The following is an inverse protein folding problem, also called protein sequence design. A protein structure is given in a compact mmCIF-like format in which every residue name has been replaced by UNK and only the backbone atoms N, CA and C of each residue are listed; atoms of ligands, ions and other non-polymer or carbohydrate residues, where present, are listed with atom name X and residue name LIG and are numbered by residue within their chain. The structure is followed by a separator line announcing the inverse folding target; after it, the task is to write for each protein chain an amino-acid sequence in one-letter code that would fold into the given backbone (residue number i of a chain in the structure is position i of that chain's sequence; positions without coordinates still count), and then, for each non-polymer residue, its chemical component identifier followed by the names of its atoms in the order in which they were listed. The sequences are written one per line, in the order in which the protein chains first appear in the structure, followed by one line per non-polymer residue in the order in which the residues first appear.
data_IF_595055394521
#
_entry.id   IF_595055394521
#
_cell.length_a   1.000
_cell.length_b   1.000
_cell.length_c   1.000
_cell.angle_alpha   90.00
_cell.angle_beta   90.00
_cell.angle_gamma   90.00
#
_symmetry.space_group_name_H-M   'P 1'
#
loop_
_entity.id
_entity.type
_entity.pdbx_description
1 polymer ?
#
# COMPACT_ATOMS: atom_id res chain seq x y z
N UNK A 1 13.05 -7.18 -11.33
CA UNK A 1 12.67 -7.47 -13.24
C UNK A 1 12.07 -8.81 -13.11
N UNK A 2 11.19 -9.04 -14.50
CA UNK A 2 10.45 -10.38 -14.37
C UNK A 2 9.57 -10.77 -14.21
N UNK A 3 8.72 -9.14 -13.99
CA UNK A 3 7.55 -9.14 -14.37
C UNK A 3 7.10 -8.38 -15.73
N UNK A 4 6.08 -9.39 -16.28
CA UNK A 4 5.73 -8.93 -17.92
C UNK A 4 5.12 -7.66 -17.53
N UNK A 5 5.20 -6.26 -17.91
CA UNK A 5 4.28 -5.09 -18.10
C UNK A 5 3.72 -5.24 -19.35
N UNK A 6 2.06 -5.08 -19.38
CA UNK A 6 1.49 -5.20 -20.21
C UNK A 6 0.21 -4.25 -19.78
N UNK A 7 -0.79 -3.59 -20.48
CA UNK A 7 -1.90 -3.00 -20.79
C UNK A 7 -2.83 -3.82 -20.32
N UNK A 8 -4.02 -4.11 -19.62
CA UNK A 8 -4.76 -4.79 -19.15
C UNK A 8 -5.69 -5.27 -19.81
N UNK A 9 -6.03 -4.57 -21.20
CA UNK A 9 -6.76 -5.32 -22.10
C UNK A 9 -6.06 -6.56 -22.64
N UNK A 10 -5.08 -6.41 -23.18
CA UNK A 10 -4.15 -8.08 -23.67
C UNK A 10 -4.12 -9.14 -22.34
N UNK A 11 -4.57 -8.50 -20.93
CA UNK A 11 -3.98 -10.40 -20.03
C UNK A 11 -5.72 -10.37 -19.58
N UNK A 12 -6.76 -9.05 -19.95
CA UNK A 12 -8.00 -9.17 -18.93
C UNK A 12 -8.71 -10.58 -19.21
N UNK A 13 -8.90 -11.54 -20.03
CA UNK A 13 -9.25 -12.40 -20.59
C UNK A 13 -8.68 -14.04 -20.14
N UNK A 14 -7.44 -13.25 -19.84
CA UNK A 14 -5.91 -14.67 -19.70
C UNK A 14 -5.64 -14.69 -17.87
N UNK A 15 -5.88 -13.52 -17.26
CA UNK A 15 -5.25 -13.71 -16.01
C UNK A 15 -6.54 -13.76 -14.75
N UNK A 16 -6.12 -15.07 -13.99
CA UNK A 16 -7.02 -15.44 -12.78
C UNK A 16 -7.14 -14.38 -11.59
N UNK A 17 -6.40 -13.70 -11.52
CA UNK A 17 -6.13 -13.03 -10.39
C UNK A 17 -6.17 -10.77 -10.43
N UNK A 18 -6.81 -10.28 -9.94
CA UNK A 18 -6.61 -9.13 -10.05
C UNK A 18 -6.70 -8.39 -9.21
N UNK A 19 -5.30 -7.31 -8.90
CA UNK A 19 -5.37 -6.71 -7.79
C UNK A 19 -5.26 -5.00 -8.23
N UNK A 20 -5.71 -4.34 -8.70
CA UNK A 20 -5.90 -2.59 -8.22
C UNK A 20 -4.56 -1.91 -6.85
N UNK A 21 -3.81 -1.54 -7.05
CA UNK A 21 -3.14 -0.77 -6.31
C UNK A 21 -2.28 0.31 -6.67
N UNK A 22 -2.98 1.48 -7.62
CA UNK A 22 -2.91 2.53 -8.53
C UNK A 22 -2.52 3.49 -7.05
N UNK A 23 -3.67 3.65 -6.45
CA UNK A 23 -4.50 4.97 -6.04
C UNK A 23 -5.08 5.98 -6.72
N UNK A 24 -5.48 5.38 -7.99
CA UNK A 24 -6.21 6.21 -8.82
C UNK A 24 -7.53 5.60 -9.16
N UNK A 25 -8.54 6.13 -9.86
CA UNK A 25 -9.56 5.63 -9.93
C UNK A 25 -10.13 4.93 -11.69
N UNK A 26 -10.95 3.58 -11.52
CA UNK A 26 -11.75 3.58 -12.85
C UNK A 26 -10.80 2.46 -13.53
N UNK A 27 -9.87 2.11 -12.63
CA UNK A 27 -8.78 0.79 -13.16
C UNK A 27 -9.29 -0.52 -13.73
N UNK A 28 -10.43 -0.93 -12.95
CA UNK A 28 -11.11 -2.21 -13.42
C UNK A 28 -12.71 -1.73 -13.78
N UNK A 29 -12.90 -1.39 -15.25
CA UNK A 29 -14.10 -1.25 -15.19
C UNK A 29 -15.42 -2.59 -15.05
N UNK A 30 -16.61 -2.26 -15.48
CA UNK A 30 -17.60 -3.80 -15.51
C UNK A 30 -17.46 -4.03 -16.54
N UNK A 31 -16.77 -3.16 -17.90
CA UNK A 31 -16.47 -3.91 -19.32
C UNK A 31 -15.25 -4.92 -19.55
N UNK A 32 -14.41 -4.43 -18.39
CA UNK A 32 -13.10 -5.25 -18.07
C UNK A 32 -13.56 -6.68 -17.49
N UNK A 33 -14.17 -6.31 -15.94
CA UNK A 33 -15.01 -7.76 -15.97
C UNK A 33 -15.69 -8.97 -16.54
N UNK A 34 -16.80 -8.13 -17.29
CA UNK A 34 -17.35 -8.92 -18.26
C UNK A 34 -16.76 -9.84 -19.13
N UNK A 35 -15.31 -9.26 -19.61
CA UNK A 35 -14.23 -10.20 -20.34
C UNK A 35 -13.65 -11.10 -19.46
N UNK A 36 -13.30 -11.16 -18.38
CA UNK A 36 -12.66 -11.88 -16.97
C UNK A 36 -13.07 -13.64 -17.72
N UNK A 37 -12.53 -14.28 -16.71
CA UNK A 37 -12.70 -15.86 -16.88
C UNK A 37 -13.72 -16.03 -16.18
N UNK A 38 -14.42 -16.82 -16.19
CA UNK A 38 -15.06 -17.43 -15.04
C UNK A 38 -14.34 -17.88 -13.59
N UNK A 39 -15.10 -17.32 -12.74
CA UNK A 39 -14.65 -17.06 -11.62
C UNK A 39 -13.24 -16.25 -11.43
N UNK A 40 -12.69 -15.53 -11.72
CA UNK A 40 -11.46 -14.79 -11.72
C UNK A 40 -11.94 -13.86 -10.45
N UNK A 41 -10.34 -13.76 -9.48
CA UNK A 41 -10.80 -12.89 -8.32
C UNK A 41 -10.66 -11.42 -8.78
N UNK A 42 -11.06 -10.48 -8.25
CA UNK A 42 -10.90 -8.92 -8.17
C UNK A 42 -10.77 -8.50 -7.18
N UNK A 43 -9.97 -7.75 -6.73
CA UNK A 43 -9.60 -7.10 -5.70
C UNK A 43 -8.78 -5.57 -5.72
N UNK A 44 -9.16 -4.95 -4.29
CA UNK A 44 -7.88 -3.55 -4.52
C UNK A 44 -7.52 -3.43 -3.38
N UNK A 45 -6.37 -2.92 -3.17
CA UNK A 45 -5.25 -2.72 -2.18
C UNK A 45 -5.14 -1.08 -1.88
N UNK A 46 -5.48 -0.71 -2.82
CA UNK A 46 -5.54 0.91 -2.55
C UNK A 46 -6.20 1.72 -1.72
N UNK A 47 -6.24 2.68 -1.40
CA UNK A 47 -7.09 3.86 -0.53
C UNK A 47 -8.02 3.35 -0.61
N UNK A 48 -8.84 3.87 -2.00
CA UNK A 48 -10.08 4.32 -1.54
C UNK A 48 -10.73 3.07 -3.14
N UNK A 49 -11.61 2.66 -2.74
CA UNK A 49 -13.10 1.50 -3.50
C UNK A 49 -13.42 1.79 -5.29
N UNK A 50 -12.97 3.31 -5.58
CA UNK A 50 -12.87 3.64 -6.39
C UNK A 50 -11.93 3.32 -7.89
N UNK A 51 -11.27 2.07 -7.35
CA UNK A 51 -10.39 1.79 -8.32
C UNK A 51 -10.93 0.53 -9.37
N UNK A 52 -11.75 0.00 -8.18
CA UNK A 52 -12.40 -0.86 -9.33
C UNK A 52 -14.59 -0.06 -9.46
N UNK A 53 -14.68 -0.17 -10.93
CA UNK A 53 -16.27 0.21 -11.47
C UNK A 53 -17.07 -0.60 -10.22
N UNK A 54 -17.34 -0.76 -9.07
CA UNK A 54 -18.42 -1.01 -8.25
C UNK A 54 -19.90 -0.85 -8.51
N UNK A 55 -19.78 0.35 -8.49
CA UNK A 55 -21.14 1.08 -9.30
C UNK A 55 -21.59 0.92 -10.63
N UNK A 56 -20.90 0.38 -11.35
CA UNK A 56 -21.20 0.15 -12.71
C UNK A 56 -21.54 -1.19 -12.33
N UNK A 57 -20.50 -2.43 -12.34
CA UNK A 57 -21.23 -3.45 -11.90
C UNK A 57 -22.55 -3.97 -11.33
N UNK A 58 -22.91 -2.89 -10.10
CA UNK A 58 -23.97 -3.12 -9.71
C UNK A 58 -25.38 -2.82 -10.53
N UNK A 59 -25.29 -2.01 -11.48
CA UNK A 59 -25.73 -1.95 -12.50
C UNK A 59 -26.19 -2.73 -13.58
N UNK A 60 -25.38 -3.28 -13.99
CA UNK A 60 -24.73 -4.32 -15.34
C UNK A 60 -25.86 -5.17 -15.42
N UNK A 61 -26.78 -5.38 -14.15
CA UNK A 61 -27.79 -6.52 -14.02
C UNK A 61 -27.18 -7.58 -14.25
N UNK A 62 -25.85 -8.01 -13.68
CA UNK A 62 -25.51 -9.03 -12.99
C UNK A 62 -25.95 -9.43 -11.17
N UNK A 63 -25.63 -10.83 -10.97
CA UNK A 63 -26.59 -11.09 -9.64
C UNK A 63 -25.53 -11.10 -8.67
N UNK A 64 -25.83 -10.44 -7.81
CA UNK A 64 -24.57 -10.52 -6.57
C UNK A 64 -25.01 -11.53 -5.48
N UNK A 65 -24.06 -12.55 -5.05
CA UNK A 65 -24.48 -13.79 -3.96
C UNK A 65 -23.53 -14.17 -3.29
N UNK A 66 -23.79 -13.24 -2.24
CA UNK A 66 -22.76 -13.32 -1.00
C UNK A 66 -22.10 -14.63 -0.32
N UNK A 67 -21.02 -15.10 -0.72
CA UNK A 67 -20.64 -15.94 -0.67
C UNK A 67 -20.08 -16.45 1.42
N UNK A 68 -19.58 -15.32 1.81
CA UNK A 68 -19.35 -14.94 3.03
C UNK A 68 -19.01 -13.85 3.25
N UNK A 69 -18.74 -13.06 4.27
CA UNK A 69 -18.91 -11.82 4.67
C UNK A 69 -17.54 -11.22 3.91
N UNK A 70 -17.67 -10.20 3.20
CA UNK A 70 -16.32 -9.69 2.43
C UNK A 70 -16.13 -10.10 1.14
N UNK A 71 -16.91 -11.28 0.72
CA UNK A 71 -16.70 -12.25 -0.58
C UNK A 71 -17.59 -12.15 -1.71
N UNK A 72 -17.96 -11.96 -2.51
CA UNK A 72 -19.39 -11.62 -3.52
C UNK A 72 -18.74 -12.57 -4.84
N UNK A 73 -19.61 -13.14 -5.29
CA UNK A 73 -19.54 -14.01 -6.35
C UNK A 73 -20.51 -12.91 -7.35
N UNK A 74 -20.50 -12.44 -8.24
CA UNK A 74 -21.23 -11.74 -9.25
C UNK A 74 -21.08 -12.41 -10.57
N UNK A 75 -22.47 -13.13 -11.01
CA UNK A 75 -23.14 -13.72 -12.38
C UNK A 75 -23.19 -12.84 -13.12
N UNK A 76 -22.80 -13.11 -14.39
CA UNK A 76 -23.28 -11.91 -15.68
C UNK A 76 -24.43 -12.66 -16.43
N UNK A 77 -25.13 -11.66 -17.02
CA UNK A 77 -26.04 -12.80 -17.92
C UNK A 77 -25.78 -14.01 -18.72
N UNK A 78 -24.94 -13.62 -19.22
CA UNK A 78 -24.08 -15.00 -20.23
C UNK A 78 -23.55 -16.29 -19.38
N UNK A 79 -24.04 -16.22 -17.99
CA UNK A 79 -23.98 -17.21 -17.18
C UNK A 79 -22.17 -17.17 -16.30
N UNK A 80 -21.03 -16.64 -16.93
CA UNK A 80 -20.12 -15.95 -16.27
C UNK A 80 -19.75 -15.57 -14.97
N UNK A 81 -19.26 -15.80 -14.24
CA UNK A 81 -19.08 -15.21 -12.83
C UNK A 81 -17.64 -14.45 -12.29
N UNK A 82 -17.75 -13.46 -11.83
CA UNK A 82 -16.21 -13.29 -11.09
C UNK A 82 -16.43 -12.84 -9.70
N UNK A 83 -15.73 -12.98 -8.92
CA UNK A 83 -15.33 -13.42 -7.36
C UNK A 83 -14.98 -11.64 -7.05
N UNK A 84 -15.39 -10.91 -6.00
CA UNK A 84 -15.24 -9.70 -5.60
C UNK A 84 -14.80 -9.76 -4.47
N UNK A 85 -13.60 -9.20 -3.78
CA UNK A 85 -13.28 -9.30 -2.13
C UNK A 85 -13.35 -7.95 -1.72
N UNK A 86 -13.96 -7.75 -0.39
CA UNK A 86 -14.01 -6.53 0.17
C UNK A 86 -15.52 -5.73 -0.54
N UNK A 87 -16.00 -5.99 -1.50
CA UNK A 87 -17.30 -5.01 -2.02
C UNK A 87 -16.07 -3.86 -2.86
N UNK A 88 -14.63 -4.10 -3.02
CA UNK A 88 -13.53 -3.46 -4.27
C UNK A 88 -13.02 -2.48 -3.22
N UNK A 89 -13.26 -2.47 -1.66
CA UNK A 89 -12.19 -1.90 -0.57
C UNK A 89 -10.88 -2.67 -0.20
N UNK A 90 -9.99 -1.46 0.14
CA UNK A 90 -8.65 -2.39 0.93
C UNK A 90 -8.95 -3.44 1.08
N UNK A 91 -8.65 -5.17 0.22
CA UNK A 91 -8.44 -6.18 0.49
C UNK A 91 -8.39 -6.85 1.63
N UNK A 92 -6.68 -6.09 2.27
CA UNK A 92 -5.89 -7.07 3.66
C UNK A 92 -6.44 -6.72 5.01
N UNK A 93 -7.26 -5.24 4.59
CA UNK A 93 -8.47 -4.58 6.35
C UNK A 93 -10.02 -5.68 5.85
N UNK A 94 -10.21 -5.69 4.73
CA UNK A 94 -11.69 -6.43 4.30
C UNK A 94 -11.53 -7.94 4.42
N UNK A 95 -10.60 -8.43 4.52
CA UNK A 95 -10.72 -9.72 3.92
C UNK A 95 -9.69 -10.29 5.11
N UNK A 96 -8.83 -9.41 5.75
CA UNK A 96 -7.97 -10.49 6.66
C UNK A 96 -7.81 -9.18 7.64
N UNK A 97 -6.24 -9.00 8.38
CA UNK A 97 -6.14 -8.22 9.54
C UNK A 97 -5.23 -6.38 9.17
N UNK A 98 -5.33 -6.43 7.89
CA UNK A 98 -4.40 -5.30 7.65
C UNK A 98 -2.89 -6.05 8.01
N UNK A 99 -2.18 -5.05 7.47
CA UNK A 99 -0.35 -4.81 7.74
C UNK A 99 -0.30 -5.06 9.65
N UNK A 100 0.76 -6.70 9.71
CA UNK A 100 1.19 -7.21 10.97
C UNK A 100 2.26 -6.25 12.02
N UNK A 101 1.24 -6.66 13.24
CA UNK A 101 1.99 -5.13 14.22
C UNK A 101 3.05 -4.81 14.45
N UNK A 102 4.21 -5.19 13.79
CA UNK A 102 6.10 -4.89 13.66
C UNK A 102 5.70 -3.95 12.65
N UNK A 103 5.22 -3.98 11.70
CA UNK A 103 5.16 -3.10 10.26
C UNK A 103 3.94 -1.73 10.88
N UNK A 104 3.45 -2.11 11.15
CA UNK A 104 2.42 -0.88 11.99
C UNK A 104 3.42 -0.02 13.26
N UNK A 105 4.02 -0.68 13.95
CA UNK A 105 5.05 -0.13 14.63
C UNK A 105 5.95 0.92 14.43
N UNK A 106 6.34 0.81 13.06
CA UNK A 106 7.12 1.91 12.37
C UNK A 106 6.65 2.75 11.84
N UNK A 107 5.46 2.91 11.21
CA UNK A 107 4.52 3.50 11.24
C UNK A 107 3.82 4.34 12.10
N UNK A 108 3.45 3.75 12.95
CA UNK A 108 3.12 4.36 14.07
C UNK A 108 3.69 5.41 15.17
N UNK A 109 4.88 5.06 15.04
CA UNK A 109 6.92 5.38 15.85
C UNK A 109 6.74 6.99 15.18
N UNK A 110 6.74 6.93 13.69
CA UNK A 110 6.93 7.89 12.99
C UNK A 110 5.32 9.17 13.06
N UNK A 111 4.51 8.46 13.46
CA UNK A 111 3.30 9.21 13.38
C UNK A 111 2.82 9.98 14.91
N UNK A 112 3.31 9.47 15.92
CA UNK A 112 3.84 9.79 17.14
C UNK A 112 4.83 10.69 17.68
N UNK A 113 6.22 10.59 16.73
CA UNK A 113 7.41 11.54 16.69
C UNK A 113 6.51 12.69 15.54
N UNK A 114 5.98 12.71 15.07
CA UNK A 114 5.63 14.06 14.31
C UNK A 114 4.43 14.92 15.05
N UNK A 115 3.50 14.23 15.86
CA UNK A 115 2.94 14.85 16.97
C UNK A 115 3.44 15.48 17.97
N UNK A 116 4.79 14.71 18.60
CA UNK A 116 5.58 15.22 19.40
C UNK A 116 6.52 16.38 18.71
N UNK A 117 6.90 16.60 17.85
CA UNK A 117 7.66 17.55 16.79
C UNK A 117 6.48 18.91 16.94
N UNK A 118 5.71 18.49 15.98
CA UNK A 118 4.43 19.87 15.50
C UNK A 118 3.98 20.34 17.17
N UNK A 119 3.71 19.48 17.79
CA UNK A 119 3.77 20.36 19.24
C UNK A 119 4.17 20.91 20.11
N UNK A 120 5.50 20.87 20.33
CA UNK A 120 6.79 21.14 21.04
C UNK A 120 7.13 22.27 20.26
N UNK A 121 7.22 22.27 18.46
CA UNK A 121 8.39 23.11 17.84
C UNK A 121 6.88 24.40 16.94
N UNK A 122 5.74 24.14 17.29
CA UNK A 122 4.48 24.42 15.73
C UNK A 122 5.30 25.92 15.22
N UNK A 123 6.07 27.16 15.74
CA UNK A 123 6.57 28.27 15.09
C UNK A 123 8.03 28.08 14.27
N UNK A 124 8.81 27.09 14.37
CA UNK A 124 9.31 26.32 13.15
C UNK A 124 8.53 25.85 12.08
N UNK A 125 7.01 25.56 12.00
CA UNK A 125 6.30 24.59 11.01
C UNK A 125 5.06 25.88 10.29
N UNK A 126 5.53 26.68 9.77
CA UNK A 126 4.43 27.64 9.29
C UNK A 126 3.29 26.89 8.19
N UNK A 127 2.39 27.30 7.66
CA UNK A 127 1.55 26.41 6.74
C UNK A 127 2.57 25.95 5.27
N UNK A 128 2.40 24.66 5.66
CA UNK A 128 2.68 23.71 4.53
C UNK A 128 2.38 22.09 4.66
N UNK A 129 3.41 21.28 3.94
CA UNK A 129 3.42 19.69 3.88
C UNK A 129 4.95 20.06 4.48
N UNK A 130 5.20 19.09 5.62
CA UNK A 130 6.42 18.65 5.63
C UNK A 130 6.47 17.08 5.98
N UNK A 131 7.91 16.76 6.01
CA UNK A 131 8.32 15.41 5.77
C UNK A 131 9.17 15.57 7.18
N UNK A 132 9.14 14.27 8.10
CA UNK A 132 10.01 13.91 9.09
C UNK A 132 11.49 14.69 9.04
N UNK A 133 12.17 15.36 9.30
CA UNK A 133 13.71 15.28 9.17
C UNK A 133 14.46 13.74 9.58
N UNK A 134 15.34 13.81 8.29
CA UNK A 134 15.84 12.12 8.33
C UNK A 134 16.26 11.37 9.48
N UNK A 135 17.22 11.99 10.53
CA UNK A 135 17.38 11.79 11.39
C UNK A 135 16.40 10.59 12.58
N UNK A 136 15.44 11.73 12.61
CA UNK A 136 13.89 10.95 13.16
C UNK A 136 13.42 10.12 12.48
N UNK A 137 13.81 9.30 10.94
CA UNK A 137 13.35 8.13 10.34
C UNK A 137 14.56 7.09 10.67
N UNK A 138 15.11 7.80 10.80
CA UNK A 138 16.54 6.90 11.24
C UNK A 138 16.61 6.06 12.64
N UNK A 139 16.08 6.96 13.46
CA UNK A 139 15.73 6.68 15.26
C UNK A 139 14.32 5.68 14.58
N UNK A 140 13.55 5.86 14.05
CA UNK A 140 12.41 4.82 14.00
C UNK A 140 13.19 3.45 13.41
N UNK A 141 13.94 3.79 12.70
CA UNK A 141 14.59 2.12 12.14
C UNK A 141 15.35 1.69 13.10
N UNK A 142 16.40 2.30 13.61
CA UNK A 142 17.14 1.35 15.23
C UNK A 142 16.15 1.12 15.85
N UNK A 143 15.26 1.96 16.44
CA UNK A 143 14.60 1.49 17.71
C UNK A 143 13.66 0.20 17.40
N UNK A 144 13.91 -0.24 16.01
CA UNK A 144 13.44 -1.84 15.93
C UNK A 144 14.50 -2.65 15.60
N UNK A 145 15.40 -2.40 14.70
CA UNK A 145 16.76 -2.57 14.81
C UNK A 145 16.55 -4.22 15.85
N UNK A 146 16.60 -3.79 17.55
CA UNK A 146 17.18 -5.20 18.51
C UNK A 146 16.11 -5.97 18.53
N UNK A 147 14.99 -5.43 18.19
CA UNK A 147 13.28 -6.60 17.80
C UNK A 147 13.73 -7.82 17.27
N UNK A 148 14.85 -7.20 16.32
CA UNK A 148 14.80 -8.50 14.33
C UNK A 148 16.08 -8.74 15.28
N UNK A 149 17.05 -8.55 16.28
CA UNK A 149 18.51 -8.77 16.65
C UNK A 149 19.77 -8.69 15.78
N UNK A 150 18.99 -7.55 15.03
CA UNK A 150 20.27 -7.33 13.71
C UNK A 150 20.92 -6.07 14.76
N UNK A 151 22.63 -6.46 14.02
CA UNK A 151 23.57 -5.29 15.17
C UNK A 151 24.18 -4.24 13.79
N UNK A 152 23.41 -3.30 14.42
CA UNK A 152 24.20 -2.02 13.59
C UNK A 152 25.70 -1.64 13.67
N UNK A 153 26.87 -1.49 12.72
CA UNK A 153 27.91 -1.11 12.61
C UNK A 153 28.20 0.15 12.98
N UNK A 154 28.81 0.68 13.69
CA UNK A 154 29.55 1.75 14.14
C UNK A 154 30.89 2.30 13.77
N UNK A 155 30.61 3.60 12.81
CA UNK A 155 31.71 4.23 11.80
C UNK A 155 32.92 4.48 13.19
N UNK A 156 33.79 4.04 12.31
CA UNK A 156 35.30 4.70 13.76
C UNK A 156 35.35 6.59 13.05
N UNK A 157 35.60 6.72 13.91
CA UNK A 157 36.46 8.67 14.01
C UNK A 157 36.64 8.84 12.55
N UNK A 158 37.63 7.91 11.80
CA UNK A 158 38.56 7.85 10.59
C UNK A 158 37.40 7.95 9.28
N UNK A 159 36.48 6.84 9.30
CA UNK A 159 35.16 6.33 8.25
C UNK A 159 34.37 7.86 8.51
N UNK A 160 33.92 8.43 9.93
CA UNK A 160 33.11 9.47 10.06
C UNK A 160 33.74 10.81 8.70
N UNK A 161 34.97 10.93 9.41
CA UNK A 161 35.85 11.84 8.97
C UNK A 161 36.69 11.76 6.98
N UNK A 162 36.31 10.62 7.23
CA UNK A 162 36.25 10.17 5.23
C UNK A 162 35.20 10.27 4.61
N UNK A 163 33.95 10.29 4.91
CA UNK A 163 32.67 10.27 4.58
C UNK A 163 32.09 11.88 4.59
N UNK A 164 33.10 12.46 5.47
CA UNK A 164 32.06 14.23 5.79
C UNK A 164 30.95 13.96 6.64
N UNK A 165 30.74 12.94 7.32
CA UNK A 165 29.08 12.77 8.45
C UNK A 165 29.85 12.88 9.64
N UNK A 166 28.38 12.56 10.49
CA UNK A 166 28.52 12.82 11.75
C UNK A 166 28.05 11.16 12.14
N UNK A 167 28.83 10.61 12.82
CA UNK A 167 29.03 9.23 13.19
C UNK A 167 27.39 8.84 14.11
N UNK A 168 26.40 9.75 14.05
CA UNK A 168 25.00 9.56 14.78
C UNK A 168 24.32 9.71 13.44
N UNK A 169 24.37 10.20 12.56
CA UNK A 169 23.49 10.49 11.13
C UNK A 169 23.57 11.99 11.77
N UNK A 170 22.19 12.74 10.69
CA UNK A 170 22.31 11.59 9.20
C UNK A 170 22.93 10.95 8.41
N UNK A 171 22.67 9.68 8.20
CA UNK A 171 23.74 9.01 7.08
C UNK A 171 23.66 9.03 5.10
N UNK A 172 22.47 10.06 4.99
CA UNK A 172 22.38 10.21 3.55
C UNK A 172 21.98 11.12 3.28
N UNK A 173 22.23 11.54 2.01
CA UNK A 173 21.63 12.96 1.81
C UNK A 173 19.80 12.73 1.20
N UNK A 174 19.65 14.25 1.52
CA UNK A 174 17.71 14.29 1.75
C UNK A 174 17.19 13.92 0.17
N UNK A 175 18.05 13.66 -0.89
CA UNK A 175 17.59 13.20 -2.60
C UNK A 175 17.76 11.65 -2.60
N UNK A 176 18.43 10.61 -1.13
CA UNK A 176 18.24 9.52 -1.31
C UNK A 176 17.17 8.69 -1.51
N UNK A 177 17.29 7.42 -2.49
CA UNK A 177 15.81 6.98 -2.53
C UNK A 177 15.83 5.73 -1.24
N UNK A 178 15.96 5.79 -0.17
CA UNK A 178 15.83 4.89 1.00
C UNK A 178 17.56 4.49 1.29
#
# INVERSE_FOLDING_TARGET
EGYQVDVLDAVVSSADIFVTATGNEMIITVDDMAKMKHNAIVCNIGHFDNEIDMAGLARSGAKRDELKPGTDLWTFPDGHAVIVLAEGRLVNLGCATGHPSFVMSCSFSNQVIAQIELFNNVAKYPIGVYVLPKHLDEKVALLHLGALGAKLTKLTDGQAEYLDLDPKGPFKPEHYRY
#
